data_IF_565714366729
#
_entry.id   IF_565714366729
#
_cell.length_a   1.000
_cell.length_b   1.000
_cell.length_c   1.000
_cell.angle_alpha   90.00
_cell.angle_beta   90.00
_cell.angle_gamma   90.00
#
_symmetry.space_group_name_H-M   'P 1'
#
loop_
_entity.id
_entity.type
_entity.pdbx_description
1 polymer ?
#
# COMPACT_ATOMS: atom_id res chain seq x y z
N UNK A 1 5.22 30.06 25.50
CA UNK A 1 5.52 28.55 25.37
C UNK A 1 5.55 28.68 23.71
N UNK A 2 6.25 28.27 22.93
CA UNK A 2 5.86 27.74 21.35
C UNK A 2 5.40 26.41 20.99
N UNK A 3 4.57 26.25 20.92
CA UNK A 3 3.83 24.64 20.34
C UNK A 3 5.14 24.66 19.26
N UNK A 4 6.03 23.75 19.43
CA UNK A 4 6.83 22.92 17.97
C UNK A 4 5.83 22.14 17.66
N UNK A 5 5.81 22.71 16.27
CA UNK A 5 5.26 22.30 14.76
C UNK A 5 6.07 21.14 14.88
N UNK A 6 5.78 19.69 15.42
CA UNK A 6 6.15 18.75 14.67
C UNK A 6 5.58 18.46 13.23
N UNK A 7 6.58 18.35 12.81
CA UNK A 7 7.25 18.08 11.19
C UNK A 7 6.10 16.64 11.30
N UNK A 8 5.09 16.74 10.21
CA UNK A 8 4.30 15.01 10.28
C UNK A 8 4.45 14.66 8.81
N UNK A 9 5.55 14.06 8.61
CA UNK A 9 6.23 13.40 8.05
C UNK A 9 5.49 12.32 7.01
N UNK A 10 5.40 12.84 5.99
CA UNK A 10 4.31 11.80 4.84
C UNK A 10 5.40 11.05 4.24
N UNK A 11 4.95 10.02 3.55
CA UNK A 11 5.61 8.95 2.81
C UNK A 11 4.94 8.87 1.88
N UNK A 12 5.70 8.97 0.50
CA UNK A 12 4.95 8.68 -1.10
C UNK A 12 5.49 7.64 -1.36
N UNK A 13 4.71 7.03 -2.49
CA UNK A 13 5.16 5.88 -3.63
C UNK A 13 5.76 7.09 -4.30
N UNK A 14 6.41 7.20 -5.10
CA UNK A 14 7.06 8.00 -6.25
C UNK A 14 7.65 7.48 -7.22
N UNK A 15 7.58 7.87 -8.15
CA UNK A 15 7.78 7.19 -10.09
C UNK A 15 8.47 8.51 -10.26
N UNK A 16 9.29 8.31 -10.54
CA UNK A 16 10.31 9.17 -11.43
C UNK A 16 11.30 8.72 -12.44
N UNK A 17 10.76 10.10 -13.23
CA UNK A 17 11.59 9.80 -14.67
C UNK A 17 12.96 9.24 -14.83
N UNK A 18 14.09 8.92 -15.99
CA UNK A 18 15.04 8.75 -16.17
C UNK A 18 15.73 9.51 -16.07
N UNK A 19 15.98 10.37 -15.65
CA UNK A 19 16.73 12.21 -15.18
C UNK A 19 16.17 12.41 -14.07
N UNK A 20 16.04 11.24 -12.88
CA UNK A 20 15.20 11.78 -11.83
C UNK A 20 14.40 12.58 -11.32
N UNK A 21 13.63 13.19 -11.95
CA UNK A 21 12.39 14.30 -12.00
C UNK A 21 10.88 13.63 -11.51
N UNK A 22 10.44 14.03 -10.47
CA UNK A 22 9.33 13.53 -10.13
C UNK A 22 7.99 13.64 -11.32
N UNK A 23 7.42 12.50 -11.97
CA UNK A 23 6.46 12.29 -12.48
C UNK A 23 5.14 12.09 -11.82
N UNK A 24 4.69 11.39 -10.84
CA UNK A 24 4.04 11.45 -9.78
C UNK A 24 4.37 10.67 -8.33
N UNK A 25 3.27 11.46 -7.51
CA UNK A 25 3.36 10.81 -6.17
C UNK A 25 2.41 10.31 -5.47
N UNK A 26 2.27 9.04 -4.96
CA UNK A 26 0.70 8.47 -4.31
C UNK A 26 1.38 8.84 -2.60
N UNK A 27 -0.06 9.16 -1.87
CA UNK A 27 0.40 9.34 -0.67
C UNK A 27 -0.74 7.85 0.05
N UNK A 28 -0.67 7.41 0.45
CA UNK A 28 -1.62 6.44 1.92
C UNK A 28 -1.91 7.05 2.68
N UNK A 29 -3.39 7.72 2.75
CA UNK A 29 -3.94 8.90 4.09
C UNK A 29 -4.73 7.65 4.83
N UNK A 30 -4.97 6.82 4.97
CA UNK A 30 -5.41 5.85 5.89
C UNK A 30 -5.46 5.59 6.82
N UNK A 31 -6.32 6.00 7.82
CA UNK A 31 -5.85 5.85 9.31
C UNK A 31 -6.99 5.05 10.12
N UNK A 32 -7.13 3.65 9.43
CA UNK A 32 -8.04 2.76 10.05
C UNK A 32 -7.62 1.54 9.87
N UNK A 33 -7.36 1.02 11.20
CA UNK A 33 -6.77 -0.64 11.39
C UNK A 33 -8.14 -1.31 11.00
N UNK A 34 -8.21 -2.45 9.93
CA UNK A 34 -9.37 -3.03 9.63
C UNK A 34 -8.78 -4.49 10.02
N UNK A 35 -10.35 -5.72 10.65
CA UNK A 35 -10.06 -6.94 10.65
C UNK A 35 -11.13 -7.07 10.06
N UNK A 36 -11.34 -7.98 8.92
CA UNK A 36 -11.71 -9.34 8.50
C UNK A 36 -12.46 -10.48 9.54
N UNK A 37 -13.96 -10.70 9.54
CA UNK A 37 -14.73 -11.10 10.52
C UNK A 37 -14.76 -12.45 9.86
N UNK A 38 -14.88 -13.38 10.92
CA UNK A 38 -15.32 -14.35 10.20
C UNK A 38 -16.59 -15.29 9.06
N UNK A 39 -17.27 -14.01 9.25
CA UNK A 39 -18.76 -13.94 7.73
C UNK A 39 -17.98 -13.11 6.64
N UNK A 40 -16.59 -12.70 6.33
CA UNK A 40 -16.10 -11.75 5.34
C UNK A 40 -16.53 -10.29 5.41
N UNK A 41 -16.95 -10.40 6.46
CA UNK A 41 -17.34 -8.83 6.70
C UNK A 41 -16.25 -7.93 7.06
N UNK A 42 -16.05 -6.54 6.99
CA UNK A 42 -14.58 -6.00 7.37
C UNK A 42 -15.32 -4.75 8.14
N UNK A 43 -14.53 -4.62 9.29
CA UNK A 43 -15.03 -3.39 10.26
C UNK A 43 -13.66 -3.35 10.78
N UNK A 44 -13.72 -2.09 11.14
CA UNK A 44 -12.54 -0.54 10.88
C UNK A 44 -12.56 0.22 12.21
N UNK A 45 -11.34 0.28 12.76
CA UNK A 45 -11.84 1.64 14.07
C UNK A 45 -10.16 2.56 13.12
N UNK A 46 -10.78 4.10 13.86
CA UNK A 46 -9.46 5.03 13.57
C UNK A 46 -8.69 5.12 14.52
N UNK A 47 -7.65 4.93 14.67
CA UNK A 47 -6.62 4.56 15.53
C UNK A 47 -4.63 4.46 15.25
N UNK A 48 -4.83 5.11 13.77
CA UNK A 48 -3.86 5.48 13.29
C UNK A 48 -3.43 7.23 13.10
N UNK A 49 -3.68 8.07 14.22
CA UNK A 49 -4.13 9.32 13.21
C UNK A 49 -2.49 10.10 12.67
N UNK A 50 -1.77 8.92 12.25
CA UNK A 50 -0.55 9.46 11.74
C UNK A 50 -0.36 8.89 9.90
N UNK A 51 -1.62 7.98 10.07
CA UNK A 51 -1.25 6.72 8.84
C UNK A 51 -0.68 5.97 9.53
N UNK A 52 -0.75 5.04 7.92
CA UNK A 52 0.85 3.84 8.13
C UNK A 52 1.92 4.55 7.08
N UNK A 53 2.78 3.43 7.19
CA UNK A 53 4.28 3.71 6.66
C UNK A 53 3.87 2.70 5.81
N UNK A 54 4.62 2.40 4.22
CA UNK A 54 4.88 1.72 3.46
C UNK A 54 5.90 0.78 3.39
N UNK A 55 5.54 -0.19 4.26
CA UNK A 55 6.06 -1.49 4.25
C UNK A 55 6.61 -2.34 2.24
N UNK A 56 6.99 -1.46 1.82
CA UNK A 56 6.77 -1.64 0.73
C UNK A 56 8.50 -1.83 0.53
N UNK A 57 9.11 -3.49 0.24
CA UNK A 57 10.44 -3.90 -0.45
C UNK A 57 10.44 -3.48 -1.98
N UNK A 58 9.90 -3.97 -2.73
CA UNK A 58 9.96 -3.67 -3.76
C UNK A 58 8.37 -3.87 -4.84
N UNK A 59 7.80 -2.44 -5.01
CA UNK A 59 6.54 -2.43 -5.82
C UNK A 59 6.29 -3.36 -7.44
N UNK A 60 5.38 -4.28 -7.56
CA UNK A 60 4.99 -4.59 -8.86
C UNK A 60 4.75 -3.93 -10.00
N UNK A 61 4.82 -3.39 -11.33
CA UNK A 61 4.42 -2.89 -12.19
C UNK A 61 3.60 -3.66 -13.26
N UNK A 62 2.62 -3.38 -13.93
CA UNK A 62 2.10 -3.99 -15.06
C UNK A 62 1.94 -3.52 -16.18
N UNK A 63 2.00 -4.36 -17.26
CA UNK A 63 2.31 -4.05 -18.91
C UNK A 63 1.62 -2.59 -19.05
N UNK A 64 0.45 -2.16 -18.27
CA UNK A 64 -0.11 -1.09 -18.31
C UNK A 64 0.18 0.42 -17.24
N UNK A 65 1.30 0.26 -17.05
CA UNK A 65 2.00 1.00 -15.89
C UNK A 65 1.56 1.36 -14.31
N UNK A 66 0.38 0.09 -14.28
CA UNK A 66 -0.56 0.11 -12.91
C UNK A 66 0.66 -0.24 -12.01
N UNK A 67 0.78 0.34 -10.71
CA UNK A 67 2.20 0.18 -9.69
C UNK A 67 0.94 -0.34 -8.63
N UNK A 68 1.74 -1.73 -8.03
CA UNK A 68 0.91 -2.16 -6.94
C UNK A 68 2.27 -2.31 -5.76
N UNK A 69 1.59 -1.71 -5.27
CA UNK A 69 2.21 -2.00 -3.40
C UNK A 69 1.52 -2.03 -2.31
N UNK A 70 2.19 -2.70 -1.18
CA UNK A 70 1.55 -3.27 0.21
C UNK A 70 1.58 -2.22 1.04
N UNK A 71 0.73 -2.09 2.09
CA UNK A 71 1.32 -0.79 3.16
C UNK A 71 0.71 -1.66 4.00
N UNK A 72 1.55 -0.90 5.35
CA UNK A 72 1.18 -1.60 6.73
C UNK A 72 -0.16 -1.72 7.08
N UNK A 73 -0.69 -0.64 6.25
CA UNK A 73 -2.97 -1.03 6.45
C UNK A 73 -3.51 -1.77 6.15
N UNK A 74 -2.52 -3.08 6.03
CA UNK A 74 -3.32 -3.73 5.45
C UNK A 74 -3.75 -4.06 4.04
N UNK A 75 -3.69 -3.35 3.40
CA UNK A 75 -4.33 -3.22 1.82
C UNK A 75 -3.06 -3.28 1.02
N UNK A 76 -3.26 -3.80 -0.03
CA UNK A 76 -2.42 -3.69 -1.54
C UNK A 76 -3.18 -2.63 -2.50
N UNK A 77 -2.56 -1.73 -2.72
CA UNK A 77 -3.07 -0.62 -3.69
C UNK A 77 -2.50 -0.80 -4.97
N UNK A 78 -3.50 -0.53 -5.96
CA UNK A 78 -3.06 -0.35 -7.46
C UNK A 78 -2.92 1.12 -7.63
N UNK A 79 -2.21 1.57 -8.13
CA UNK A 79 -1.89 2.84 -8.79
C UNK A 79 -1.54 3.10 -10.32
N UNK A 80 -2.81 3.76 -10.86
CA UNK A 80 -2.29 3.78 -12.50
C UNK A 80 -1.12 4.77 -12.04
N UNK A 81 -0.89 4.70 -13.70
CA UNK A 81 0.76 5.37 -14.50
C UNK A 81 0.74 7.14 -14.27
N UNK A 82 -0.26 7.63 -13.77
CA UNK A 82 -0.66 8.92 -13.94
C UNK A 82 -0.34 9.23 -12.04
N UNK A 83 -0.08 8.39 -11.35
CA UNK A 83 -0.23 8.61 -9.76
C UNK A 83 -1.51 8.46 -9.25
N UNK A 84 -2.70 8.23 -9.71
CA UNK A 84 -4.12 8.26 -9.28
C UNK A 84 -4.19 7.28 -9.06
N UNK A 85 -5.37 6.75 -7.51
CA UNK A 85 -5.74 5.34 -7.05
C UNK A 85 -6.42 4.17 -8.33
N UNK A 86 -6.52 3.87 -8.61
CA UNK A 86 -6.89 2.51 -9.50
C UNK A 86 -8.20 1.59 -8.36
N UNK A 87 -6.95 0.94 -7.18
CA UNK A 87 -8.22 0.20 -6.35
C UNK A 87 -7.61 -0.18 -5.07
N UNK A 88 -7.98 -0.03 -3.82
CA UNK A 88 -7.15 -0.39 -2.83
C UNK A 88 -7.98 -2.05 -2.71
N UNK A 89 -7.17 -3.08 -2.23
CA UNK A 89 -7.68 -4.73 -2.02
C UNK A 89 -7.20 -4.90 -0.59
N UNK A 90 -8.30 -4.92 0.73
CA UNK A 90 -8.03 -5.24 1.99
C UNK A 90 -7.52 -6.94 1.61
N UNK A 91 -6.32 -6.77 2.36
CA UNK A 91 -5.80 -8.43 2.49
C UNK A 91 -6.08 -8.78 3.82
N UNK A 92 -5.13 -8.47 4.67
CA UNK A 92 -5.09 -8.49 5.97
C UNK A 92 -4.23 -7.54 6.63
N UNK A 93 -4.50 -6.79 8.43
CA UNK A 93 -3.53 -6.30 9.07
C UNK A 93 -2.66 -7.40 9.84
N UNK A 94 -1.67 -6.83 9.72
CA UNK A 94 -0.59 -7.65 10.39
C UNK A 94 -0.37 -6.58 11.78
N UNK A 95 0.05 -7.52 12.77
CA UNK A 95 0.92 -7.13 14.13
C UNK A 95 2.58 -6.73 13.83
N UNK A 96 3.15 -5.65 13.22
CA UNK A 96 4.21 -5.49 13.14
C UNK A 96 4.18 -5.87 11.66
N UNK A 97 3.92 -5.59 10.54
CA UNK A 97 4.34 -5.77 8.73
C UNK A 97 5.38 -5.37 8.51
N UNK A 98 6.45 -7.03 8.19
CA UNK A 98 7.63 -7.05 7.45
C UNK A 98 7.31 -6.08 5.69
N UNK A 99 8.39 -5.98 6.08
CA UNK A 99 8.74 -5.54 4.46
C UNK A 99 8.86 -6.69 3.34
N UNK A 100 8.05 -6.71 2.43
CA UNK A 100 7.46 -7.58 1.49
C UNK A 100 7.53 -6.87 0.42
N UNK A 101 7.98 -7.69 -0.89
CA UNK A 101 7.85 -7.58 -2.12
C UNK A 101 6.49 -8.26 -2.62
N UNK A 102 5.87 -6.97 -3.77
CA UNK A 102 5.19 -7.46 -3.94
C UNK A 102 5.55 -8.09 -5.49
N UNK A 103 4.81 -9.32 -6.59
CA UNK A 103 5.42 -9.71 -7.90
C UNK A 103 4.37 -9.84 -8.65
N UNK A 104 4.80 -9.95 -9.79
CA UNK A 104 3.30 -10.49 -11.20
C UNK A 104 3.95 -11.67 -12.15
N UNK A 105 3.28 -13.10 -12.13
CA UNK A 105 3.76 -14.01 -12.54
C UNK A 105 3.28 -13.85 -13.99
N UNK A 106 4.31 -14.38 -14.75
CA UNK A 106 3.92 -14.68 -16.07
C UNK A 106 2.53 -15.59 -16.60
N UNK A 107 1.46 -15.89 -15.59
CA UNK A 107 0.16 -15.98 -15.61
C UNK A 107 -0.69 -14.69 -15.44
N UNK A 108 -0.20 -13.59 -15.45
CA UNK A 108 -0.58 -12.07 -15.16
C UNK A 108 -1.38 -11.85 -13.17
N UNK A 109 -1.24 -12.99 -12.27
CA UNK A 109 -1.54 -12.93 -11.09
C UNK A 109 -0.66 -12.18 -10.55
N UNK A 110 -0.87 -11.20 -9.29
CA UNK A 110 -0.10 -10.65 -8.45
C UNK A 110 -0.63 -11.47 -7.12
N UNK A 111 0.81 -11.20 -6.42
CA UNK A 111 1.35 -12.44 -5.81
C UNK A 111 2.17 -10.89 -4.41
N UNK A 112 1.65 -11.02 -3.06
CA UNK A 112 1.92 -10.22 -2.17
C UNK A 112 1.64 -11.17 -1.01
N UNK A 113 2.61 -10.53 0.11
CA UNK A 113 2.50 -11.14 1.61
C UNK A 113 1.82 -10.03 2.45
N UNK A 114 1.42 -10.81 3.48
CA UNK A 114 0.90 -9.86 4.45
C UNK A 114 0.52 -10.79 5.78
N UNK A 115 0.84 -10.80 7.01
CA UNK A 115 0.78 -11.45 8.04
C UNK A 115 1.12 -12.86 7.75
N UNK A 116 2.38 -13.15 7.26
CA UNK A 116 2.74 -14.83 7.16
C UNK A 116 2.00 -15.25 5.97
N UNK A 117 0.72 -14.67 5.08
CA UNK A 117 0.32 -15.36 4.13
C UNK A 117 0.44 -14.49 2.98
N UNK A 118 0.18 -15.53 1.99
CA UNK A 118 0.41 -15.57 0.42
C UNK A 118 -0.83 -15.29 0.20
N UNK A 119 -0.86 -13.94 -0.53
CA UNK A 119 -2.12 -13.73 -1.19
C UNK A 119 -1.74 -13.54 -2.87
N UNK A 120 -2.75 -13.88 -3.51
CA UNK A 120 -2.86 -13.73 -5.01
C UNK A 120 -4.29 -13.22 -4.90
N UNK A 121 -3.97 -12.38 -6.31
CA UNK A 121 -4.94 -11.12 -6.95
C UNK A 121 -4.82 -11.13 -8.41
N UNK A 122 -5.93 -11.35 -8.94
CA UNK A 122 -6.08 -11.69 -10.20
C UNK A 122 -6.90 -13.21 -10.89
N UNK A 123 -7.57 -13.09 -11.72
CA UNK A 123 -8.06 -14.24 -12.60
C UNK A 123 -7.24 -15.25 -13.37
#
# INVERSE_FOLDING_TARGET
MAMSDRIVTTYFVTSLSPSLTVEWMFQNTNTLSCTRNPDNSVTCISDHPRGFEWCVNAPAIDNNGVTYANSEDGNLFAINSNGTLKQKIFQQLAIGAAYTPASIGGDGKLYSQNDGHLYVVGN
#
